data_IF_052117320472
#
_entry.id   IF_052117320472
#
_cell.length_a   1.000
_cell.length_b   1.000
_cell.length_c   1.000
_cell.angle_alpha   90.00
_cell.angle_beta   90.00
_cell.angle_gamma   90.00
#
_symmetry.space_group_name_H-M   'P 1'
#
loop_
_entity.id
_entity.type
_entity.pdbx_description
1 polymer ?
#
# COMPACT_ATOMS: atom_id res chain seq x y z
N UNK A 1 -30.87 -36.60 -5.70
CA UNK A 1 -30.03 -35.36 -6.01
C UNK A 1 -29.84 -33.89 -5.34
N UNK A 2 -31.23 -33.83 -4.82
CA UNK A 2 -31.68 -32.78 -3.51
C UNK A 2 -31.07 -33.06 -2.49
N UNK A 3 -30.86 -34.02 -2.20
CA UNK A 3 -30.31 -34.39 -0.67
C UNK A 3 -29.08 -34.46 -0.91
N UNK A 4 -28.25 -34.76 -1.57
CA UNK A 4 -26.69 -34.49 -1.83
C UNK A 4 -26.26 -32.77 -1.82
N UNK A 5 -26.58 -32.02 -2.84
CA UNK A 5 -26.86 -30.46 -2.70
C UNK A 5 -26.97 -30.26 -1.66
N UNK A 6 -28.12 -30.26 -0.72
CA UNK A 6 -28.24 -29.50 0.57
C UNK A 6 -27.05 -30.00 1.88
N UNK A 7 -26.60 -31.43 1.53
CA UNK A 7 -25.23 -32.19 2.42
C UNK A 7 -24.08 -30.91 2.11
N UNK A 8 -23.44 -31.12 0.92
CA UNK A 8 -22.80 -30.26 0.18
C UNK A 8 -22.91 -29.25 0.51
N UNK A 9 -23.97 -28.24 0.29
CA UNK A 9 -24.05 -26.71 0.63
C UNK A 9 -23.94 -26.51 2.08
N UNK A 10 -24.64 -27.37 3.33
CA UNK A 10 -24.28 -27.18 4.59
C UNK A 10 -22.61 -27.42 4.48
N UNK A 11 -21.74 -28.63 4.38
CA UNK A 11 -20.95 -28.80 4.54
C UNK A 11 -20.02 -27.08 4.14
N UNK A 12 -20.20 -27.20 2.58
CA UNK A 12 -19.09 -25.97 2.46
C UNK A 12 -19.55 -24.52 3.13
N UNK A 13 -20.88 -24.32 3.83
CA UNK A 13 -21.23 -23.35 4.74
C UNK A 13 -20.90 -23.38 5.75
N UNK A 14 -20.89 -24.90 6.69
CA UNK A 14 -20.02 -25.28 7.59
C UNK A 14 -18.17 -24.67 7.49
N UNK A 15 -17.88 -24.90 6.31
CA UNK A 15 -16.43 -25.04 5.95
C UNK A 15 -15.93 -23.51 6.26
N UNK A 16 -16.96 -22.86 5.50
CA UNK A 16 -16.43 -21.20 4.78
C UNK A 16 -17.04 -20.52 6.48
N UNK A 17 -17.65 -20.72 7.34
CA UNK A 17 -17.62 -20.51 8.71
C UNK A 17 -16.60 -20.60 9.28
N UNK A 18 -16.05 -21.18 9.28
CA UNK A 18 -14.72 -21.93 10.81
C UNK A 18 -13.93 -21.19 9.89
N UNK A 19 -13.31 -21.56 8.25
CA UNK A 19 -12.29 -20.57 7.70
C UNK A 19 -12.38 -19.33 8.16
N UNK A 20 -13.48 -18.64 8.58
CA UNK A 20 -14.07 -16.88 8.64
C UNK A 20 -13.51 -16.71 9.95
N UNK A 21 -14.26 -17.81 11.19
CA UNK A 21 -13.70 -17.57 12.50
C UNK A 21 -12.65 -17.95 12.73
N UNK A 22 -11.67 -19.04 11.84
CA UNK A 22 -10.54 -18.81 12.34
C UNK A 22 -9.35 -17.85 12.00
N UNK A 23 -10.07 -16.94 10.59
CA UNK A 23 -8.92 -15.71 10.03
C UNK A 23 -9.52 -14.44 11.01
N UNK A 24 -10.40 -14.34 11.22
CA UNK A 24 -10.79 -13.10 12.43
C UNK A 24 -10.02 -13.60 13.81
N UNK A 25 -10.02 -15.06 14.30
CA UNK A 25 -9.13 -14.69 15.74
C UNK A 25 -7.67 -14.83 15.10
N UNK A 26 -7.46 -15.47 14.08
CA UNK A 26 -5.56 -14.74 13.59
C UNK A 26 -5.87 -13.77 13.72
N UNK A 27 -6.34 -12.82 13.17
CA UNK A 27 -6.06 -11.91 13.29
C UNK A 27 -6.33 -10.69 14.74
N UNK A 28 -7.14 -11.29 15.10
CA UNK A 28 -7.39 -10.42 16.74
C UNK A 28 -6.26 -10.99 17.67
N UNK A 29 -5.76 -12.30 17.79
CA UNK A 29 -4.65 -12.62 17.88
C UNK A 29 -3.26 -11.77 17.81
N UNK A 30 -3.01 -11.92 16.38
CA UNK A 30 -1.67 -10.75 16.43
C UNK A 30 -1.65 -9.17 16.56
N UNK A 31 -2.92 -8.59 16.49
CA UNK A 31 -3.47 -7.41 17.16
C UNK A 31 -2.96 -7.39 18.76
N UNK A 32 -3.92 -8.19 19.69
CA UNK A 32 -3.46 -8.30 21.13
C UNK A 32 -2.23 -8.60 21.13
N UNK A 33 -1.18 -9.61 20.58
CA UNK A 33 0.31 -9.88 20.50
C UNK A 33 0.81 -8.73 20.23
N UNK A 34 0.90 -7.79 19.37
CA UNK A 34 1.86 -6.73 19.33
C UNK A 34 1.82 -5.67 20.33
N UNK A 35 0.23 -5.60 20.52
CA UNK A 35 -0.47 -4.50 21.62
C UNK A 35 0.69 -4.79 22.68
N UNK A 36 0.60 -6.09 23.22
CA UNK A 36 1.05 -6.76 24.52
C UNK A 36 2.49 -6.59 24.99
N UNK A 37 3.07 -7.05 23.51
CA UNK A 37 4.57 -6.47 23.83
C UNK A 37 4.91 -5.19 23.63
N UNK A 38 4.36 -4.16 22.91
CA UNK A 38 4.31 -2.87 23.23
C UNK A 38 4.21 -2.40 24.11
N UNK A 39 3.42 -2.35 25.29
CA UNK A 39 2.93 -2.40 26.59
C UNK A 39 4.51 -2.62 27.05
N UNK A 40 5.13 -3.44 26.87
CA UNK A 40 6.01 -3.76 28.19
C UNK A 40 7.14 -2.64 27.45
N UNK A 41 7.42 -2.80 26.41
CA UNK A 41 8.54 -1.46 25.83
C UNK A 41 8.04 -0.29 26.55
N UNK A 42 6.58 0.22 26.51
CA UNK A 42 6.57 1.43 26.81
C UNK A 42 6.62 1.77 28.09
N UNK A 43 6.27 0.42 29.11
CA UNK A 43 7.03 0.58 30.30
C UNK A 43 8.11 1.33 30.79
N UNK A 44 9.32 0.74 30.05
CA UNK A 44 11.12 1.27 29.80
C UNK A 44 10.95 2.95 29.11
N UNK A 45 10.45 3.24 28.42
CA UNK A 45 10.83 4.13 27.37
C UNK A 45 9.21 4.69 27.19
N UNK A 46 9.33 6.36 27.40
CA UNK A 46 7.85 7.02 27.22
C UNK A 46 7.53 7.09 25.44
N UNK A 47 6.49 6.77 25.44
CA UNK A 47 5.90 6.91 24.25
C UNK A 47 5.80 8.71 23.65
N UNK A 48 6.09 9.53 23.87
CA UNK A 48 6.42 10.83 23.16
C UNK A 48 7.72 10.36 22.69
N UNK A 49 8.53 10.22 23.73
CA UNK A 49 10.47 9.93 22.99
C UNK A 49 10.74 9.40 22.01
N UNK A 50 10.03 7.68 21.82
CA UNK A 50 9.87 6.90 20.93
C UNK A 50 10.08 7.28 19.66
N UNK A 51 8.30 8.59 19.29
CA UNK A 51 7.50 9.12 18.67
C UNK A 51 8.47 10.31 17.97
N UNK A 52 9.27 11.01 19.02
CA UNK A 52 9.42 12.17 18.67
C UNK A 52 11.13 12.28 18.97
N UNK A 53 11.51 11.80 19.29
CA UNK A 53 13.29 11.12 19.35
C UNK A 53 14.08 11.34 17.72
N UNK A 54 15.56 11.31 17.61
CA UNK A 54 16.28 11.72 16.69
C UNK A 54 17.01 10.78 15.84
N UNK A 55 16.84 9.49 16.76
CA UNK A 55 17.93 7.96 16.51
C UNK A 55 17.15 7.37 16.91
N UNK A 56 17.80 6.05 15.90
CA UNK A 56 17.70 4.78 15.72
C UNK A 56 18.55 3.80 16.36
N UNK A 57 19.15 3.44 17.27
CA UNK A 57 20.32 2.61 17.96
C UNK A 57 20.52 1.66 18.91
N UNK A 58 19.86 0.50 18.27
CA UNK A 58 19.57 -0.95 19.49
C UNK A 58 21.21 -0.96 20.03
N UNK A 59 21.87 -0.47 19.81
CA UNK A 59 23.45 -1.13 20.34
C UNK A 59 24.01 0.20 21.57
N UNK A 60 23.32 0.93 21.35
CA UNK A 60 23.31 2.02 22.55
C UNK A 60 22.05 2.03 23.97
N UNK A 61 21.93 2.99 24.54
CA UNK A 61 21.10 2.75 25.46
C UNK A 61 19.69 3.19 24.97
N UNK A 62 18.60 2.72 25.99
CA UNK A 62 17.16 2.56 25.59
C UNK A 62 16.54 4.12 25.31
N UNK A 63 17.33 4.68 25.56
CA UNK A 63 17.32 6.36 25.28
C UNK A 63 17.48 7.20 23.15
N UNK A 64 17.94 5.61 22.37
CA UNK A 64 18.19 5.98 21.48
C UNK A 64 17.41 4.75 20.62
N UNK A 65 16.20 4.56 21.03
CA UNK A 65 15.28 4.06 20.24
C UNK A 65 14.17 4.89 20.04
N UNK A 66 13.96 5.22 18.89
CA UNK A 66 13.39 6.54 18.38
C UNK A 66 12.78 6.30 16.88
N UNK A 67 12.02 6.19 16.59
CA UNK A 67 11.28 5.87 14.97
C UNK A 67 10.68 7.52 14.06
N UNK A 68 11.34 8.31 14.53
CA UNK A 68 10.53 9.51 13.75
C UNK A 68 10.55 9.26 12.39
N UNK A 69 12.72 9.40 12.21
CA UNK A 69 12.95 8.94 10.51
C UNK A 69 12.09 8.11 10.38
N UNK A 70 11.86 7.00 10.96
CA UNK A 70 11.23 5.60 9.96
C UNK A 70 9.85 6.20 9.85
N UNK A 71 9.25 6.37 10.54
CA UNK A 71 8.10 7.59 10.60
C UNK A 71 7.52 7.64 9.24
N UNK A 72 8.88 8.93 9.14
CA UNK A 72 8.46 9.96 7.80
C UNK A 72 9.23 9.14 7.04
N UNK A 73 10.08 8.26 6.63
CA UNK A 73 10.55 7.15 5.48
C UNK A 73 9.52 6.77 4.90
N UNK A 74 8.76 5.94 6.42
CA UNK A 74 7.24 5.39 5.73
C UNK A 74 6.19 6.09 4.88
N UNK A 75 5.76 7.68 5.61
CA UNK A 75 4.93 8.38 4.97
C UNK A 75 5.55 8.54 3.70
N UNK A 76 7.21 9.33 3.39
CA UNK A 76 7.88 9.94 2.46
C UNK A 76 7.24 9.21 1.13
N UNK A 77 8.10 7.90 1.02
CA UNK A 77 8.02 6.54 0.35
C UNK A 77 6.48 6.58 -0.19
N UNK A 78 5.83 6.28 0.81
CA UNK A 78 4.26 5.73 0.05
C UNK A 78 3.71 6.86 -0.35
N UNK A 79 4.40 8.16 0.18
CA UNK A 79 3.13 9.38 -0.82
C UNK A 79 4.24 9.49 -2.17
N UNK A 80 5.69 9.50 -2.21
CA UNK A 80 5.96 9.35 -3.45
C UNK A 80 5.48 8.32 -4.38
N UNK A 81 4.78 7.45 -3.76
CA UNK A 81 4.58 5.95 -4.99
C UNK A 81 3.26 6.32 -5.35
N UNK A 82 2.46 7.19 -4.16
CA UNK A 82 1.04 7.64 -4.69
C UNK A 82 1.13 9.06 -5.34
N UNK A 83 1.55 9.63 -5.64
CA UNK A 83 1.94 10.96 -6.17
C UNK A 83 2.16 10.72 -7.87
N UNK A 84 2.73 10.03 -8.25
CA UNK A 84 3.43 9.24 -8.91
C UNK A 84 2.09 8.08 -9.73
N UNK A 85 1.56 7.09 -9.16
CA UNK A 85 0.50 6.21 -9.63
C UNK A 85 -0.99 6.41 -9.71
N UNK A 86 -0.88 7.23 -9.05
CA UNK A 86 -2.30 7.87 -9.01
C UNK A 86 -3.28 8.55 -10.00
N UNK A 87 -2.32 9.46 -10.89
CA UNK A 87 -2.36 10.03 -11.91
C UNK A 87 -2.68 9.11 -13.34
N UNK A 88 -1.40 8.13 -13.43
CA UNK A 88 -0.88 7.32 -14.29
C UNK A 88 -2.21 5.63 -13.91
N UNK A 89 -2.75 5.53 -13.15
CA UNK A 89 -3.55 4.55 -12.56
C UNK A 89 -4.82 4.73 -13.31
N UNK A 90 -5.50 5.84 -13.19
CA UNK A 90 -6.55 6.58 -13.08
C UNK A 90 -6.75 6.76 -14.42
N UNK A 91 -5.82 7.52 -15.18
CA UNK A 91 -5.91 8.05 -16.73
C UNK A 91 -5.58 6.27 -17.16
N UNK A 92 -4.89 5.56 -16.68
CA UNK A 92 -5.21 4.56 -17.82
C UNK A 92 -6.49 3.73 -17.55
N UNK A 93 -6.99 3.77 -16.49
CA UNK A 93 -8.28 3.41 -16.26
C UNK A 93 -9.58 3.72 -17.13
N UNK A 94 -9.32 5.19 -17.13
CA UNK A 94 -9.68 5.98 -18.08
C UNK A 94 -10.10 5.81 -19.31
N UNK A 95 -9.25 5.38 -19.61
CA UNK A 95 -8.74 4.82 -21.61
C UNK A 95 -9.14 3.81 -21.80
N UNK A 96 -9.09 3.30 -20.79
CA UNK A 96 -9.58 1.83 -20.97
C UNK A 96 -10.76 1.34 -21.10
N UNK A 97 -11.46 2.07 -20.41
CA UNK A 97 -12.85 1.92 -20.10
C UNK A 97 -13.56 2.44 -21.10
N UNK A 98 -13.38 3.83 -21.78
CA UNK A 98 -13.97 4.53 -23.12
C UNK A 98 -13.40 4.31 -24.44
N UNK A 99 -12.22 3.93 -24.33
CA UNK A 99 -11.32 3.73 -25.74
C UNK A 99 -11.16 2.49 -26.32
N UNK A 100 -10.85 1.64 -25.16
CA UNK A 100 -10.28 0.33 -25.35
C UNK A 100 -11.65 -1.18 -25.71
N UNK A 101 -11.79 -1.64 -26.49
CA UNK A 101 -12.95 -2.56 -27.22
C UNK A 101 -12.90 -3.84 -27.41
N UNK A 102 -13.71 -4.79 -26.56
CA UNK A 102 -13.98 -5.98 -27.04
C UNK A 102 -12.86 -7.22 -26.25
N UNK A 103 -12.00 -7.60 -27.05
CA UNK A 103 -10.82 -8.75 -26.84
C UNK A 103 -9.67 -7.66 -26.06
N UNK A 104 -9.27 -6.82 -26.30
CA UNK A 104 -8.39 -6.13 -26.04
C UNK A 104 -8.43 -5.69 -25.34
N UNK A 105 -9.72 -5.48 -25.02
CA UNK A 105 -9.76 -4.81 -23.05
C UNK A 105 -9.93 -6.19 -22.42
N UNK A 106 -10.37 -7.32 -22.37
CA UNK A 106 -10.23 -8.45 -21.81
C UNK A 106 -8.67 -8.73 -21.65
N UNK A 107 -7.66 -9.09 -22.88
CA UNK A 107 -6.36 -9.29 -22.80
C UNK A 107 -5.57 -8.15 -21.72
N UNK A 108 -5.73 -6.70 -22.36
CA UNK A 108 -5.16 -5.50 -21.34
C UNK A 108 -5.64 -5.76 -19.90
N UNK A 109 -6.33 -6.44 -19.46
CA UNK A 109 -7.18 -6.58 -17.78
C UNK A 109 -6.25 -7.91 -17.31
N UNK A 110 -6.21 -8.71 -19.12
CA UNK A 110 -5.37 -10.13 -18.01
C UNK A 110 -3.67 -9.63 -17.31
N UNK A 111 -3.26 -8.96 -18.78
CA UNK A 111 -1.84 -8.38 -18.19
C UNK A 111 -1.66 -7.36 -16.98
N UNK A 112 -2.87 -7.03 -16.71
CA UNK A 112 -2.64 -6.08 -15.44
C UNK A 112 -2.82 -6.92 -14.11
N UNK A 113 -4.09 -8.16 -14.50
CA UNK A 113 -4.11 -8.82 -13.07
C UNK A 113 -2.71 -9.88 -12.67
N UNK A 114 -2.19 -9.96 -13.89
CA UNK A 114 -1.26 -11.01 -13.86
C UNK A 114 0.31 -10.14 -13.05
N UNK A 115 0.45 -8.59 -13.40
CA UNK A 115 1.29 -7.20 -13.05
C UNK A 115 1.01 -7.45 -11.33
N UNK A 116 -0.17 -7.51 -10.98
CA UNK A 116 -0.62 -7.58 -9.54
C UNK A 116 -0.17 -8.84 -8.84
N UNK A 117 0.00 -10.20 -9.48
CA UNK A 117 0.69 -11.14 -9.11
C UNK A 117 2.12 -11.67 -9.10
N UNK A 118 2.94 -10.85 -9.60
CA UNK A 118 4.38 -10.50 -9.76
C UNK A 118 4.51 -10.62 -7.94
N UNK A 119 5.82 -11.44 -7.55
CA UNK A 119 5.89 -11.12 -6.01
C UNK A 119 6.85 -10.41 -5.86
N UNK A 120 6.93 -9.81 -4.39
CA UNK A 120 7.13 -8.01 -4.70
C UNK A 120 8.78 -8.22 -4.60
N UNK A 121 9.51 -9.50 -4.22
CA UNK A 121 10.67 -9.39 -4.61
C UNK A 121 11.52 -9.43 -5.40
N UNK A 122 10.73 -9.54 -6.77
CA UNK A 122 10.88 -9.70 -7.85
C UNK A 122 11.18 -8.45 -8.28
N UNK A 123 10.07 -7.59 -8.23
CA UNK A 123 10.10 -5.76 -8.57
C UNK A 123 11.36 -5.36 -8.16
N UNK A 124 11.31 -5.59 -6.62
CA UNK A 124 12.91 -5.16 -5.22
C UNK A 124 13.85 -5.53 -6.36
N UNK A 125 14.31 -7.02 -6.61
CA UNK A 125 15.66 -7.34 -7.64
C UNK A 125 16.05 -6.41 -8.32
N UNK A 126 15.01 -6.26 -9.60
CA UNK A 126 14.51 -5.68 -10.79
C UNK A 126 15.42 -3.70 -10.28
N UNK A 127 14.79 -3.34 -9.62
CA UNK A 127 14.56 -2.29 -9.31
C UNK A 127 15.44 -1.79 -8.48
N UNK A 128 16.81 -3.04 -7.87
CA UNK A 128 17.87 -2.73 -7.57
C UNK A 128 19.10 -3.19 -8.72
N UNK A 129 18.88 -3.63 -9.66
CA UNK A 129 19.34 -3.87 -10.63
C UNK A 129 19.70 -2.91 -11.59
N UNK A 130 18.23 -1.86 -11.55
CA UNK A 130 18.23 -1.72 -13.19
C UNK A 130 17.70 -0.42 -12.80
N UNK A 131 16.71 0.28 -11.78
CA UNK A 131 16.62 1.55 -11.04
C UNK A 131 17.60 1.97 -10.70
N UNK A 132 18.17 1.38 -9.10
CA UNK A 132 18.95 1.97 -8.36
C UNK A 132 20.39 2.03 -9.37
N UNK A 133 21.08 1.46 -9.98
CA UNK A 133 22.13 1.29 -11.00
C UNK A 133 21.81 2.43 -11.70
N UNK A 134 20.89 2.76 -12.49
CA UNK A 134 21.05 3.79 -13.32
C UNK A 134 20.93 5.52 -12.30
N UNK A 135 20.30 5.10 -10.93
CA UNK A 135 20.27 6.67 -10.67
C UNK A 135 21.99 6.39 -9.87
N UNK A 136 22.69 5.74 -9.82
CA UNK A 136 24.18 5.71 -9.52
C UNK A 136 25.22 6.01 -10.90
N UNK A 137 24.68 5.75 -11.84
CA UNK A 137 25.27 6.35 -13.34
C UNK A 137 24.72 7.09 -13.49
N UNK A 138 23.75 7.66 -13.93
CA UNK A 138 23.43 8.56 -14.40
C UNK A 138 23.14 10.21 -14.15
N UNK A 139 22.44 9.73 -12.92
CA UNK A 139 22.40 11.00 -11.72
C UNK A 139 23.11 11.00 -10.81
N UNK A 140 24.91 10.09 -10.78
CA UNK A 140 26.01 11.23 -10.36
C UNK A 140 25.82 10.49 -8.48
N UNK A 141 24.73 9.77 -7.90
CA UNK A 141 24.67 9.49 -7.07
C UNK A 141 25.00 8.32 -6.10
N UNK A 142 25.45 8.85 -5.12
CA UNK A 142 26.92 7.77 -4.61
C UNK A 142 26.28 6.50 -4.39
N UNK A 143 25.47 6.13 -4.10
CA UNK A 143 24.69 4.64 -3.83
C UNK A 143 23.43 4.28 -4.30
N UNK A 144 22.61 5.11 -5.48
CA UNK A 144 21.42 5.10 -5.93
C UNK A 144 20.40 4.44 -5.09
N UNK A 145 20.45 4.14 -4.24
CA UNK A 145 19.48 4.06 -3.03
C UNK A 145 19.09 5.04 -2.71
N UNK A 146 17.30 5.35 -2.89
CA UNK A 146 16.60 6.55 -2.48
C UNK A 146 15.35 6.63 -1.81
N UNK A 147 14.78 7.63 -1.48
CA UNK A 147 13.22 7.56 -1.33
C UNK A 147 12.69 7.53 -2.62
N UNK A 148 13.02 8.31 -3.48
CA UNK A 148 12.47 8.28 -5.02
C UNK A 148 12.61 6.52 -5.83
N UNK A 149 13.97 6.26 -5.17
CA UNK A 149 14.64 4.87 -5.84
C UNK A 149 12.59 3.99 -5.60
N UNK A 150 12.75 4.06 -4.35
CA UNK A 150 11.73 3.44 -3.48
C UNK A 150 10.40 3.52 -3.92
N UNK A 151 10.12 5.01 -3.84
CA UNK A 151 8.65 5.65 -4.44
C UNK A 151 7.94 4.88 -5.99
N UNK A 152 9.26 5.13 -6.72
CA UNK A 152 9.46 4.71 -8.53
C UNK A 152 8.97 3.26 -8.39
N UNK A 153 9.46 2.35 -7.52
CA UNK A 153 9.41 1.03 -7.38
C UNK A 153 7.68 0.55 -7.23
N UNK A 154 7.52 1.11 -5.95
CA UNK A 154 6.43 1.41 -5.37
C UNK A 154 4.62 1.68 -5.97
N UNK A 155 5.33 2.51 -7.07
CA UNK A 155 4.35 3.49 -7.81
C UNK A 155 3.78 2.05 -8.82
N UNK A 156 4.90 1.52 -9.45
CA UNK A 156 4.86 0.25 -10.47
C UNK A 156 4.08 -0.64 -10.10
N UNK A 157 4.24 -1.28 -8.58
CA UNK A 157 3.77 -2.10 -7.99
C UNK A 157 2.37 -1.96 -7.67
N UNK A 158 2.13 -0.62 -6.87
CA UNK A 158 0.56 -0.55 -6.68
C UNK A 158 -0.03 -0.12 -8.14
N UNK A 159 0.27 0.28 -9.18
CA UNK A 159 -0.66 0.65 -10.28
C UNK A 159 -1.81 -0.14 -10.69
N UNK A 160 -1.43 -1.72 -10.70
CA UNK A 160 -2.42 -2.54 -10.95
C UNK A 160 -3.43 -2.82 -10.10
N UNK A 161 -3.12 -2.36 -8.94
CA UNK A 161 -4.37 -2.31 -8.00
C UNK A 161 -4.96 -0.78 -8.42
N UNK A 162 -4.68 0.21 -8.55
CA UNK A 162 -5.04 1.47 -9.01
C UNK A 162 -6.35 1.50 -10.14
N UNK A 163 -5.60 0.09 -11.14
CA UNK A 163 -6.23 0.21 -12.34
C UNK A 163 -7.33 -0.51 -12.15
N UNK A 164 -7.29 -1.79 -11.55
CA UNK A 164 -8.31 -3.06 -12.13
C UNK A 164 -9.48 -1.75 -10.83
N UNK A 165 -9.01 -1.14 -10.03
CA UNK A 165 -10.43 -0.51 -8.92
C UNK A 165 -11.49 0.40 -9.49
N UNK A 166 -10.39 1.57 -10.08
CA UNK A 166 -11.26 2.28 -11.33
C UNK A 166 -11.61 1.76 -12.18
N UNK A 167 -11.19 1.00 -13.14
CA UNK A 167 -11.86 0.62 -14.62
C UNK A 167 -12.87 0.22 -14.32
N UNK A 168 -13.21 -0.91 -13.24
CA UNK A 168 -14.43 -1.57 -13.11
C UNK A 168 -15.51 -0.60 -13.07
N UNK A 169 -15.32 0.20 -11.95
CA UNK A 169 -16.32 1.10 -11.63
C UNK A 169 -16.95 2.35 -13.06
N UNK A 170 -15.30 2.57 -13.34
CA UNK A 170 -15.66 3.99 -14.88
C UNK A 170 -16.03 3.10 -15.88
N UNK A 171 -16.26 1.24 -15.80
CA UNK A 171 -16.46 0.49 -17.51
C UNK A 171 -18.31 0.81 -17.12
N UNK A 172 -18.29 0.49 -15.84
CA UNK A 172 -19.75 0.30 -15.63
C UNK A 172 -20.75 1.43 -15.68
N UNK A 173 -20.19 2.68 -15.35
CA UNK A 173 -20.56 3.92 -15.23
C UNK A 173 -20.73 4.59 -17.31
N UNK A 174 -19.40 3.95 -17.83
CA UNK A 174 -19.39 4.11 -18.72
C UNK A 174 -20.67 3.35 -19.71
N UNK A 175 -20.93 2.00 -19.67
CA UNK A 175 -21.53 1.27 -20.15
C UNK A 175 -23.26 2.17 -19.54
N UNK A 176 -23.47 2.47 -18.81
CA UNK A 176 -24.73 3.12 -18.42
C UNK A 176 -25.19 4.98 -19.37
N UNK A 177 -24.17 5.71 -19.44
CA UNK A 177 -23.92 7.02 -19.94
C UNK A 177 -24.14 6.58 -21.31
N UNK A 178 -22.81 5.73 -22.08
CA UNK A 178 -22.44 6.05 -23.27
C UNK A 178 -23.49 5.59 -24.79
N UNK A 179 -25.44 4.86 -24.11
CA UNK A 179 -25.99 5.37 -25.73
C UNK A 179 -26.52 6.29 -25.34
N UNK A 180 -26.82 7.04 -23.86
CA UNK A 180 -27.63 8.41 -24.11
C UNK A 180 -26.52 9.94 -24.59
N UNK A 181 -25.39 9.56 -24.07
CA UNK A 181 -24.63 10.55 -24.92
C UNK A 181 -24.30 10.53 -26.38
N UNK A 182 -24.38 9.24 -26.85
CA UNK A 182 -24.13 8.77 -28.32
C UNK A 182 -25.67 9.86 -29.12
N UNK A 183 -26.98 9.28 -28.61
CA UNK A 183 -27.78 10.02 -28.98
C UNK A 183 -27.94 11.87 -28.69
N UNK A 184 -27.17 12.10 -27.89
CA UNK A 184 -26.81 13.85 -27.72
C UNK A 184 -25.61 13.98 -28.84
N UNK A 185 -24.91 13.12 -29.61
CA UNK A 185 -23.94 13.69 -30.11
C UNK A 185 -22.70 13.99 -29.71
N UNK A 186 -22.59 13.51 -28.09
CA UNK A 186 -21.65 14.85 -27.63
C UNK A 186 -20.69 13.61 -27.65
N UNK A 187 -19.31 14.06 -27.52
CA UNK A 187 -17.96 13.43 -27.94
C UNK A 187 -17.38 12.33 -26.81
N UNK A 188 -16.92 11.26 -27.36
CA UNK A 188 -16.32 10.62 -26.15
C UNK A 188 -15.70 11.16 -24.88
N UNK A 189 -14.58 11.90 -25.37
CA UNK A 189 -13.64 12.78 -24.55
C UNK A 189 -14.36 13.69 -23.84
N UNK A 190 -15.89 14.28 -23.77
CA UNK A 190 -16.32 14.89 -23.15
C UNK A 190 -17.43 13.80 -21.82
N UNK A 191 -18.05 12.86 -22.84
CA UNK A 191 -18.03 12.13 -21.63
C UNK A 191 -17.22 11.16 -20.63
N UNK A 192 -16.16 11.27 -20.76
CA UNK A 192 -15.16 10.78 -20.10
C UNK A 192 -14.66 11.61 -18.74
N UNK A 193 -14.51 13.20 -19.25
CA UNK A 193 -13.36 13.99 -18.69
C UNK A 193 -14.90 14.50 -18.33
N UNK A 194 -16.37 14.63 -18.31
CA UNK A 194 -17.18 15.42 -17.54
C UNK A 194 -18.18 14.59 -16.93
N UNK A 195 -18.23 13.16 -17.14
CA UNK A 195 -19.47 12.68 -16.35
C UNK A 195 -18.42 11.82 -15.80
N UNK A 196 -18.05 10.41 -16.51
CA UNK A 196 -17.38 9.68 -15.72
C UNK A 196 -16.42 9.82 -15.03
N UNK A 197 -15.35 11.03 -14.92
CA UNK A 197 -14.03 11.04 -14.02
C UNK A 197 -14.82 11.74 -12.86
N UNK A 198 -15.91 12.75 -12.86
CA UNK A 198 -16.35 13.14 -11.88
C UNK A 198 -17.55 12.06 -10.88
N UNK A 199 -17.89 11.07 -11.77
CA UNK A 199 -18.74 10.25 -10.95
C UNK A 199 -18.41 9.05 -10.29
N UNK A 200 -16.76 8.71 -11.04
CA UNK A 200 -16.11 7.73 -10.36
C UNK A 200 -15.13 8.19 -9.47
N UNK A 201 -15.48 9.28 -8.79
CA UNK A 201 -14.88 9.89 -7.49
C UNK A 201 -14.95 9.06 -6.25
N UNK A 202 -15.69 8.90 -6.45
CA UNK A 202 -15.50 7.28 -5.08
C UNK A 202 -14.79 6.12 -5.56
N UNK A 203 -14.73 5.63 -6.61
CA UNK A 203 -13.66 4.63 -6.68
C UNK A 203 -12.38 4.61 -6.71
N UNK A 204 -12.16 6.02 -6.72
CA UNK A 204 -11.15 6.93 -7.19
C UNK A 204 -10.05 6.95 -5.56
N UNK A 205 -10.87 7.42 -4.83
CA UNK A 205 -10.61 7.28 -3.22
C UNK A 205 -10.91 5.84 -2.46
N UNK A 206 -11.48 5.08 -2.91
CA UNK A 206 -11.29 3.40 -2.59
C UNK A 206 -9.72 2.48 -3.28
N UNK A 207 -9.66 3.03 -4.32
CA UNK A 207 -8.47 2.94 -4.98
C UNK A 207 -7.23 3.75 -3.90
N UNK A 208 -7.34 4.72 -3.64
CA UNK A 208 -6.35 5.55 -3.37
C UNK A 208 -5.61 5.11 -1.89
N UNK A 209 -6.80 4.89 -1.07
CA UNK A 209 -7.17 4.16 -0.13
C UNK A 209 -5.98 2.42 0.10
N UNK A 210 -6.70 1.67 -0.60
CA UNK A 210 -5.94 0.37 -0.81
C UNK A 210 -4.43 0.61 -1.01
N UNK A 211 -4.25 1.53 -2.42
CA UNK A 211 -3.30 1.68 -2.60
C UNK A 211 -1.82 2.22 -1.48
N UNK A 212 -2.68 3.09 -1.03
CA UNK A 212 -1.82 3.63 0.28
C UNK A 212 -1.51 2.45 1.47
N UNK A 213 -2.63 1.78 1.46
CA UNK A 213 -2.62 0.57 2.48
C UNK A 213 -1.58 -0.60 2.10
N UNK A 214 -1.50 -0.92 0.75
CA UNK A 214 -0.03 -1.52 0.48
C UNK A 214 1.02 -1.06 0.23
N UNK A 215 1.09 0.23 -0.05
CA UNK A 215 2.22 1.17 -0.07
C UNK A 215 3.09 1.02 1.40
N UNK A 216 2.45 1.39 2.14
CA UNK A 216 2.92 1.95 3.56
C UNK A 216 3.16 0.55 4.44
N UNK A 217 2.27 -0.63 3.71
CA UNK A 217 2.94 -2.06 4.61
C UNK A 217 3.76 -2.95 3.40
N UNK A 218 4.65 -2.28 2.81
CA UNK A 218 5.47 -3.10 1.54
C UNK A 218 6.77 -2.88 2.44
N UNK A 219 7.23 -4.11 2.31
CA UNK A 219 8.55 -4.42 2.99
C UNK A 219 9.33 -4.99 2.06
N UNK A 220 9.45 -6.08 1.21
CA UNK A 220 10.57 -6.71 0.65
C UNK A 220 11.20 -5.90 -0.65
N UNK A 221 10.44 -5.22 -1.28
CA UNK A 221 10.42 -4.72 -2.43
C UNK A 221 11.14 -3.16 -2.12
N UNK A 222 10.85 -2.42 -0.98
CA UNK A 222 11.48 -0.98 -0.59
C UNK A 222 12.87 -1.01 -0.76
N UNK A 223 12.99 -2.14 0.90
CA UNK A 223 13.61 -2.72 1.67
C UNK A 223 15.39 -2.73 0.79
N UNK A 224 15.37 -2.99 -0.52
CA UNK A 224 16.15 -3.89 -1.34
C UNK A 224 16.49 -2.12 -2.42
N UNK A 225 15.85 -1.18 -2.28
CA UNK A 225 16.41 0.46 -2.59
C UNK A 225 16.18 1.20 -2.05
N UNK A 226 16.06 1.30 -0.91
CA UNK A 226 15.61 2.37 -0.08
C UNK A 226 17.22 2.50 0.87
N UNK A 227 18.38 1.78 1.00
CA UNK A 227 19.50 1.84 1.49
C UNK A 227 19.20 1.35 3.08
N UNK A 228 17.92 1.40 3.52
CA UNK A 228 17.90 0.96 4.95
C UNK A 228 18.68 1.90 5.97
N UNK A 229 18.38 2.87 5.83
CA UNK A 229 19.48 4.05 7.23
C UNK A 229 18.35 5.05 8.14
N UNK A 230 18.40 4.55 9.12
CA UNK A 230 17.04 5.53 10.07
C UNK A 230 17.58 7.16 10.02
N UNK A 231 17.81 7.73 9.28
CA UNK A 231 18.17 8.82 8.91
C UNK A 231 17.34 9.79 8.21
N UNK A 232 16.88 11.28 8.53
CA UNK A 232 16.18 11.94 7.79
C UNK A 232 15.48 11.94 6.47
N UNK A 233 14.59 11.01 5.59
CA UNK A 233 14.06 10.68 4.57
C UNK A 233 14.44 12.06 4.06
N UNK A 234 15.33 12.27 2.29
CA UNK A 234 15.64 13.40 1.56
C UNK A 234 14.85 12.02 0.01
N UNK A 235 14.31 12.90 -0.51
CA UNK A 235 14.03 12.85 -2.22
C UNK A 235 15.17 11.73 -2.38
N UNK A 236 16.13 12.29 -2.77
CA UNK A 236 17.65 11.48 -3.16
C UNK A 236 18.48 10.76 -2.25
N UNK A 237 17.67 10.87 -0.77
CA UNK A 237 18.50 10.32 -0.40
C UNK A 237 18.06 9.12 0.46
N UNK A 238 18.73 8.14 1.15
CA UNK A 238 18.60 7.49 2.15
C UNK A 238 17.07 7.15 3.27
N UNK A 239 16.62 6.03 3.47
CA UNK A 239 15.84 6.20 4.47
C UNK A 239 15.56 4.64 4.97
N UNK A 240 15.01 4.80 6.05
CA UNK A 240 14.57 3.11 6.52
C UNK A 240 12.93 3.35 6.74
N UNK A 241 12.44 2.68 6.24
CA UNK A 241 10.36 2.22 6.49
C UNK A 241 10.26 1.11 7.68
N UNK A 242 8.96 1.52 8.49
CA UNK A 242 9.09 0.45 9.74
C UNK A 242 8.73 -0.93 9.47
N UNK A 243 7.85 -1.30 7.83
CA UNK A 243 8.28 -2.84 7.74
C UNK A 243 9.58 -3.17 7.21
N UNK A 244 10.80 -2.05 6.56
CA UNK A 244 11.86 -3.16 6.79
C UNK A 244 12.60 -2.50 8.01
N UNK A 245 12.93 -1.83 8.68
CA UNK A 245 13.14 -1.80 10.03
C UNK A 245 12.99 -3.37 10.50
N UNK A 246 11.59 -3.62 10.77
CA UNK A 246 11.39 -4.67 11.34
C UNK A 246 11.43 -6.08 11.13
N UNK A 247 11.62 -6.08 9.53
CA UNK A 247 12.30 -8.01 8.53
C UNK A 247 13.38 -7.47 8.93
N UNK A 248 14.57 -6.30 8.54
CA UNK A 248 16.30 -6.33 9.03
C UNK A 248 15.75 -6.76 10.37
N UNK A 249 15.82 -6.15 11.74
CA UNK A 249 16.06 -6.37 12.84
C UNK A 249 15.70 -7.50 13.46
N UNK A 250 13.82 -8.01 13.39
CA UNK A 250 13.32 -8.84 13.54
C UNK A 250 14.55 -10.66 13.91
N UNK A 251 14.18 -10.43 13.14
CA UNK A 251 15.34 -11.70 13.69
C UNK A 251 16.79 -11.90 14.00
N UNK A 252 17.31 -10.53 14.29
CA UNK A 252 18.93 -10.09 14.94
C UNK A 252 18.28 -9.83 16.39
N UNK A 253 17.12 -9.45 17.00
CA UNK A 253 16.96 -9.22 18.11
C UNK A 253 16.70 -9.96 19.01
N UNK A 254 17.65 -10.78 20.53
CA UNK A 254 17.17 -11.46 21.70
C UNK A 254 15.85 -11.62 21.64
N UNK A 255 15.47 -12.63 22.27
CA UNK A 255 13.73 -12.60 21.97
C UNK A 255 13.87 -11.83 24.04
N UNK A 256 12.77 -10.86 24.21
CA UNK A 256 12.57 -10.34 25.55
C UNK A 256 13.14 -9.32 25.50
N UNK A 257 14.38 -8.97 25.05
CA UNK A 257 14.84 -7.71 24.57
C UNK A 257 14.19 -6.88 24.37
N UNK A 258 14.71 -5.21 25.51
CA UNK A 258 14.21 -3.97 24.89
C UNK A 258 14.55 -3.65 23.21
N UNK A 259 15.28 -4.34 22.71
CA UNK A 259 15.18 -4.31 21.50
C UNK A 259 14.06 -4.69 20.46
N UNK A 260 13.86 -6.02 20.97
CA UNK A 260 12.99 -6.83 20.46
C UNK A 260 11.37 -6.17 20.73
N UNK A 261 10.96 -5.98 21.59
CA UNK A 261 9.77 -5.03 22.09
C UNK A 261 9.58 -3.70 21.52
N UNK A 262 10.82 -2.93 20.90
CA UNK A 262 10.48 -1.51 20.17
C UNK A 262 10.36 -1.73 18.96
N UNK A 263 10.94 -3.00 17.91
CA UNK A 263 10.01 -3.78 16.78
C UNK A 263 8.97 -4.03 16.78
N UNK A 264 7.98 -4.52 17.81
CA UNK A 264 6.59 -4.92 18.14
C UNK A 264 5.68 -3.30 18.39
N UNK A 265 6.21 -2.40 19.06
CA UNK A 265 5.90 -0.75 19.17
C UNK A 265 6.23 0.06 17.81
N UNK A 266 6.76 -0.44 16.97
CA UNK A 266 7.12 0.00 15.69
C UNK A 266 6.17 -0.44 14.90
N UNK A 267 5.43 -2.06 15.41
CA UNK A 267 4.34 -2.45 14.50
C UNK A 267 3.18 -1.94 14.81
N UNK A 268 3.38 -1.27 16.05
CA UNK A 268 1.36 -0.66 16.88
C UNK A 268 1.58 0.74 16.06
N UNK A 269 2.77 1.40 16.27
CA UNK A 269 2.79 2.82 15.32
C UNK A 269 2.15 2.79 13.61
N UNK A 270 2.56 1.69 13.36
CA UNK A 270 2.34 1.51 11.60
C UNK A 270 1.22 0.76 11.35
N UNK A 271 0.47 0.52 12.54
CA UNK A 271 -1.12 -0.11 12.47
C UNK A 271 -1.91 1.22 12.69
N UNK A 272 -1.18 1.77 13.84
CA UNK A 272 -2.16 2.74 14.01
C UNK A 272 -2.08 4.51 13.01
N UNK A 273 -0.91 4.11 12.62
CA UNK A 273 -0.91 5.31 11.25
C UNK A 273 -1.48 4.50 10.26
N UNK A 274 -1.83 3.34 9.71
CA UNK A 274 -2.68 2.92 9.02
C UNK A 274 -4.05 3.09 9.20
N UNK A 275 -4.11 3.18 10.22
CA UNK A 275 -5.69 3.21 10.70
C UNK A 275 -6.25 4.75 10.85
N UNK A 276 -5.50 5.53 11.55
CA UNK A 276 -5.87 6.78 11.70
C UNK A 276 -5.70 7.27 9.50
N UNK A 277 -5.24 7.39 8.67
CA UNK A 277 -4.64 7.76 7.52
C UNK A 277 -6.05 7.20 7.15
N UNK A 278 -6.56 5.78 7.14
CA UNK A 278 -7.94 5.37 6.15
C UNK A 278 -8.72 6.01 7.01
N UNK A 279 -9.22 6.40 8.37
CA UNK A 279 -10.18 6.93 9.03
C UNK A 279 -10.45 8.71 8.28
N UNK A 280 -9.63 9.26 8.11
CA UNK A 280 -9.08 10.54 7.55
C UNK A 280 -9.83 10.70 5.81
N UNK A 281 -9.38 9.78 5.47
CA UNK A 281 -9.77 8.73 4.19
C UNK A 281 -11.04 8.81 3.74
N UNK A 282 -11.67 7.66 4.44
CA UNK A 282 -13.15 7.24 4.88
C UNK A 282 -14.09 8.46 5.32
N UNK A 283 -13.81 9.48 6.17
CA UNK A 283 -14.29 10.61 6.19
C UNK A 283 -14.16 11.75 5.26
N UNK A 284 -13.18 11.78 4.17
CA UNK A 284 -13.17 12.61 3.28
C UNK A 284 -14.50 12.21 2.16
N UNK A 285 -14.40 10.45 1.99
CA UNK A 285 -15.43 9.70 1.61
C UNK A 285 -16.94 10.36 1.76
N UNK A 286 -16.96 10.06 3.15
CA UNK A 286 -18.30 10.15 3.35
C UNK A 286 -18.84 11.72 3.47
N UNK A 287 -17.73 12.96 2.73
CA UNK A 287 -18.56 14.96 3.00
C UNK A 287 -18.77 14.67 1.15
N UNK A 288 -17.98 13.79 0.57
CA UNK A 288 -18.11 14.10 -0.78
C UNK A 288 -19.23 13.29 -1.09
N UNK A 289 -20.39 12.62 -0.17
CA UNK A 289 -21.52 11.79 -0.26
C UNK A 289 -22.44 13.14 -0.13
N UNK A 290 -22.51 13.88 0.33
CA UNK A 290 -23.30 14.96 0.79
C UNK A 290 -23.30 16.46 0.12
N UNK A 291 -22.84 16.36 -1.24
CA UNK A 291 -22.88 16.97 -2.48
C UNK A 291 -23.26 16.48 -3.33
#
# INVERSE_FOLDING_TARGET
MIKLYRVFDRVFTQLVKILTICSLLTLVFVIIFIFKESVVFFKAVPVLRFISGRSWNPLLAADNLSILNIILGTLYVSLVAIVLALPIGVGSALLLAGYVKGQLRVVIRGIIDVLAGIPSVVYGFIGLLVLVKFFETTLGLSSGESVLAGGILLAVMVLPYIISTCHESMEKIYREHAPSSQALGVSRSYLLRKIILPESRRSILAATVLALGRAMGETMAVMMVIGNAPIPPRLFGKCQTIPSLIALEMGMAEVGSLHYHALFASGLVLMLMLLVINLILYFLKKNILLQ
#
